data_IF_084197313695
#
_entry.id   IF_084197313695
#
_cell.length_a   1.000
_cell.length_b   1.000
_cell.length_c   1.000
_cell.angle_alpha   90.00
_cell.angle_beta   90.00
_cell.angle_gamma   90.00
#
_symmetry.space_group_name_H-M   'P 1'
#
loop_
_entity.id
_entity.type
_entity.pdbx_description
1 polymer ?
#
# COMPACT_ATOMS: atom_id res chain seq x y z
N UNK A 1 14.20 28.21 -24.72
CA UNK A 1 13.55 28.84 -23.29
C UNK A 1 12.14 27.92 -23.58
N UNK A 2 11.98 27.18 -23.25
CA UNK A 2 10.46 26.27 -23.31
C UNK A 2 9.45 26.80 -22.22
N UNK A 3 8.45 27.75 -22.38
CA UNK A 3 7.30 27.56 -21.55
C UNK A 3 6.48 26.41 -21.18
N UNK A 4 6.52 25.41 -20.21
CA UNK A 4 6.14 24.33 -20.03
C UNK A 4 5.35 24.37 -18.67
N UNK A 5 3.81 24.04 -19.30
CA UNK A 5 3.08 23.65 -18.01
C UNK A 5 2.01 24.54 -17.03
N UNK A 6 1.72 25.87 -17.37
CA UNK A 6 0.59 26.26 -16.80
C UNK A 6 -0.97 25.82 -17.12
N UNK A 7 -1.04 24.32 -16.69
CA UNK A 7 -2.45 24.23 -16.47
C UNK A 7 -3.33 24.11 -15.28
N UNK A 8 -4.13 25.36 -15.07
CA UNK A 8 -4.43 25.33 -13.66
C UNK A 8 -5.75 24.28 -13.45
N UNK A 9 -5.88 23.57 -12.85
CA UNK A 9 -6.36 22.21 -12.25
C UNK A 9 -6.85 22.73 -10.68
N UNK A 10 -8.16 23.53 -11.24
CA UNK A 10 -9.34 23.39 -10.26
C UNK A 10 -9.76 22.66 -9.56
N UNK A 11 -9.45 22.73 -8.21
CA UNK A 11 -10.03 22.02 -6.80
C UNK A 11 -10.81 20.94 -7.24
N UNK A 12 -9.84 20.14 -7.53
CA UNK A 12 -9.09 18.06 -6.80
C UNK A 12 -8.54 18.33 -5.65
N UNK A 13 -9.64 18.24 -4.85
CA UNK A 13 -8.74 17.90 -3.25
C UNK A 13 -7.48 17.20 -3.68
N UNK A 14 -5.78 17.34 -3.84
CA UNK A 14 -5.30 16.62 -3.87
C UNK A 14 -5.31 14.96 -2.80
N UNK A 15 -6.13 13.98 -3.21
CA UNK A 15 -5.89 12.60 -2.51
C UNK A 15 -4.22 12.46 -2.33
N UNK A 16 -3.50 12.30 -1.18
CA UNK A 16 -2.11 12.42 -0.84
C UNK A 16 -1.59 11.30 -1.97
N UNK A 17 -1.21 11.32 -3.11
CA UNK A 17 -0.11 10.46 -4.21
C UNK A 17 0.91 9.66 -3.63
N UNK A 18 1.04 9.82 -2.40
CA UNK A 18 2.18 9.01 -1.75
C UNK A 18 2.06 8.11 -0.50
N UNK A 19 0.78 7.77 -0.23
CA UNK A 19 0.55 6.98 0.32
C UNK A 19 -0.10 5.45 0.68
N UNK A 20 -0.63 5.17 -0.71
CA UNK A 20 -0.71 4.28 -1.55
C UNK A 20 0.70 3.26 -1.79
N UNK A 21 1.77 3.81 -1.90
CA UNK A 21 3.13 3.20 -2.38
C UNK A 21 3.84 2.14 -0.97
N UNK A 22 2.96 2.72 0.06
CA UNK A 22 3.62 1.98 1.67
C UNK A 22 3.03 0.61 1.82
N UNK A 23 1.61 0.37 1.88
CA UNK A 23 1.12 -0.85 2.25
C UNK A 23 1.27 -2.01 1.08
N UNK A 24 1.36 -1.47 -0.32
CA UNK A 24 1.38 -2.19 -1.44
C UNK A 24 3.07 -2.87 -1.54
N UNK A 25 3.83 -1.72 -0.46
CA UNK A 25 5.23 -2.14 -0.53
C UNK A 25 5.48 -3.20 0.28
N UNK A 26 4.78 -3.57 1.33
CA UNK A 26 5.22 -4.19 2.23
C UNK A 26 4.82 -5.80 1.42
N UNK A 27 3.78 -6.27 0.47
CA UNK A 27 3.43 -7.36 -0.87
C UNK A 27 4.45 -7.33 -1.51
N UNK A 28 5.31 -6.02 -2.03
CA UNK A 28 6.73 -6.52 -2.53
C UNK A 28 7.50 -6.73 -1.73
N UNK A 29 7.79 -6.50 -1.16
CA UNK A 29 8.86 -6.73 -0.24
C UNK A 29 8.86 -8.19 0.32
N UNK A 30 7.99 -8.65 0.72
CA UNK A 30 7.51 -9.85 0.94
C UNK A 30 8.08 -10.76 0.00
N UNK A 31 7.36 -10.46 -1.00
CA UNK A 31 7.49 -10.99 -2.64
C UNK A 31 9.56 -11.17 -2.77
N UNK A 32 9.72 -10.10 -2.99
CA UNK A 32 10.94 -10.31 -2.81
C UNK A 32 12.04 -10.89 -1.86
N UNK A 33 11.55 -11.31 -0.71
CA UNK A 33 12.21 -11.92 0.47
C UNK A 33 12.21 -13.08 -0.08
N UNK A 34 10.44 -13.99 -0.24
CA UNK A 34 10.68 -15.43 -0.52
C UNK A 34 11.47 -15.58 -1.94
N UNK A 35 11.45 -14.87 -2.22
CA UNK A 35 12.01 -15.08 -4.10
C UNK A 35 13.82 -15.25 -3.88
N UNK A 36 14.36 -14.40 -3.32
CA UNK A 36 15.54 -14.65 -2.78
C UNK A 36 16.10 -15.68 -1.71
N UNK A 37 15.21 -15.55 -0.56
CA UNK A 37 15.68 -16.25 0.28
C UNK A 37 14.83 -17.67 1.12
N UNK A 38 13.30 -17.77 0.13
CA UNK A 38 12.69 -18.74 0.03
C UNK A 38 11.86 -19.35 1.53
N UNK A 39 12.85 -20.61 2.47
CA UNK A 39 12.16 -20.79 3.39
C UNK A 39 12.66 -19.96 4.40
N UNK A 40 13.96 -18.88 3.91
CA UNK A 40 14.37 -18.35 5.56
C UNK A 40 13.99 -16.84 4.93
N UNK A 41 12.72 -16.65 4.55
CA UNK A 41 12.25 -15.25 3.78
C UNK A 41 11.75 -14.97 5.13
N UNK A 42 11.85 -13.54 5.46
CA UNK A 42 11.77 -13.15 6.43
C UNK A 42 10.88 -11.31 6.22
N UNK A 43 9.83 -11.15 7.58
CA UNK A 43 9.25 -9.71 7.30
C UNK A 43 10.05 -9.03 8.10
N UNK A 44 10.52 -8.12 8.32
CA UNK A 44 11.45 -6.98 9.09
C UNK A 44 10.26 -5.99 9.47
N UNK A 45 10.38 -6.15 11.07
CA UNK A 45 9.60 -5.11 11.74
C UNK A 45 9.58 -3.86 11.10
N UNK A 46 11.09 -3.16 10.77
CA UNK A 46 10.93 -1.17 10.32
C UNK A 46 10.58 -2.05 8.82
N UNK A 47 9.98 -2.57 7.62
CA UNK A 47 9.37 -2.79 6.92
C UNK A 47 7.85 -2.18 6.74
N UNK A 48 7.45 -2.97 7.94
CA UNK A 48 5.67 -2.65 8.46
C UNK A 48 5.82 -1.38 9.53
N UNK A 49 6.49 -0.83 10.06
CA UNK A 49 6.39 0.31 10.66
C UNK A 49 6.80 1.74 10.33
N UNK A 50 7.82 1.41 9.13
CA UNK A 50 7.83 2.70 8.16
C UNK A 50 6.80 2.73 6.95
N UNK A 51 5.98 1.47 6.86
CA UNK A 51 4.75 1.75 5.93
C UNK A 51 3.67 1.60 6.93
N UNK A 52 3.49 1.83 7.79
CA UNK A 52 2.48 2.57 9.38
C UNK A 52 2.60 4.09 9.26
N UNK A 53 3.82 4.64 9.18
CA UNK A 53 4.41 5.95 9.32
C UNK A 53 3.87 6.43 8.61
N UNK A 54 3.79 5.85 7.43
CA UNK A 54 2.97 7.05 5.74
C UNK A 54 2.12 6.73 6.15
N UNK A 55 1.22 5.66 6.12
CA UNK A 55 0.08 5.69 6.26
C UNK A 55 -1.15 6.76 7.61
N UNK A 56 -1.42 8.07 7.08
CA UNK A 56 -1.44 9.68 7.82
C UNK A 56 -2.99 9.16 8.79
N UNK A 57 -3.83 8.17 8.14
CA UNK A 57 -4.80 8.17 8.94
C UNK A 57 -5.19 6.92 9.42
N UNK A 58 -6.19 6.48 10.66
CA UNK A 58 -6.43 5.64 11.86
C UNK A 58 -7.29 4.86 10.79
N UNK A 59 -6.98 4.69 9.57
CA UNK A 59 -8.23 3.81 8.94
C UNK A 59 -7.77 1.98 8.89
N UNK A 60 -8.81 1.37 8.41
CA UNK A 60 -8.82 0.01 8.56
C UNK A 60 -7.34 -0.73 8.01
N UNK A 61 -6.44 -0.14 7.29
CA UNK A 61 -5.40 -0.45 6.66
C UNK A 61 -3.98 -0.24 7.88
N UNK A 62 -4.26 0.84 8.93
CA UNK A 62 -3.52 1.22 9.57
C UNK A 62 -3.73 -0.02 10.84
N UNK A 63 -5.06 -0.32 11.45
CA UNK A 63 -5.80 -1.08 12.53
C UNK A 63 -4.70 -3.14 11.41
N UNK A 64 -4.65 -3.40 10.75
CA UNK A 64 -4.33 -4.19 9.61
C UNK A 64 -2.72 -4.16 10.08
N UNK A 65 -2.46 -3.19 9.61
CA UNK A 65 -0.62 -2.68 10.08
C UNK A 65 -0.49 -2.86 11.79
N UNK A 66 -1.29 -2.73 12.82
CA UNK A 66 -0.64 -2.44 14.24
C UNK A 66 -1.16 -4.34 14.70
N UNK A 67 -1.91 -4.77 13.68
CA UNK A 67 -1.52 -5.87 14.38
C UNK A 67 -0.71 -6.95 14.04
N UNK A 68 -0.47 -6.88 12.42
CA UNK A 68 1.00 -7.18 11.94
C UNK A 68 1.72 -6.71 12.78
N UNK A 69 2.29 -5.89 13.33
CA UNK A 69 3.55 -5.13 14.40
C UNK A 69 3.02 -5.83 15.81
N UNK A 70 2.21 -6.37 15.97
CA UNK A 70 1.45 -7.01 17.69
C UNK A 70 2.33 -8.52 17.38
N UNK A 71 2.24 -9.36 15.94
CA UNK A 71 2.73 -10.12 16.16
C UNK A 71 4.33 -10.64 15.97
N UNK A 72 5.49 -9.26 16.06
CA UNK A 72 6.68 -9.18 16.24
C UNK A 72 6.83 -9.42 18.19
N UNK A 73 6.14 -9.15 18.42
CA UNK A 73 6.05 -8.96 19.83
C UNK A 73 7.77 -8.32 20.33
N UNK A 74 8.57 -8.73 20.72
CA UNK A 74 10.01 -7.92 20.86
C UNK A 74 10.90 -8.53 19.49
N UNK A 75 10.51 -9.04 18.48
CA UNK A 75 11.65 -9.50 17.35
C UNK A 75 11.46 -8.42 16.48
N UNK A 76 12.68 -8.32 16.32
CA UNK A 76 13.12 -7.49 14.82
C UNK A 76 13.06 -8.17 13.19
N UNK A 77 12.25 -9.49 13.52
CA UNK A 77 12.15 -10.41 12.29
C UNK A 77 11.24 -11.62 12.59
N UNK A 78 10.44 -11.86 11.58
CA UNK A 78 9.64 -12.80 11.34
C UNK A 78 9.16 -13.46 10.41
N UNK A 79 9.29 -15.00 10.34
CA UNK A 79 9.34 -16.10 9.34
C UNK A 79 8.24 -15.43 8.32
N UNK A 80 8.08 -15.86 7.20
CA UNK A 80 7.07 -15.33 6.25
C UNK A 80 6.08 -16.43 5.86
N UNK A 81 6.77 -18.03 5.69
CA UNK A 81 6.08 -19.01 5.28
C UNK A 81 6.38 -19.58 6.65
N UNK A 82 4.86 -20.48 6.85
CA UNK A 82 4.33 -21.14 7.87
C UNK A 82 3.78 -20.23 9.46
N UNK A 83 4.04 -19.07 8.91
CA UNK A 83 3.06 -17.67 10.24
C UNK A 83 1.70 -17.76 9.50
N UNK A 84 0.81 -18.55 10.14
CA UNK A 84 -0.40 -18.34 9.85
C UNK A 84 -1.23 -17.42 10.04
N UNK A 85 -0.91 -16.72 11.58
CA UNK A 85 -1.21 -15.25 12.07
C UNK A 85 -0.82 -14.08 10.99
N UNK A 86 0.58 -14.23 10.50
CA UNK A 86 0.79 -12.94 9.18
C UNK A 86 0.25 -13.59 8.14
N UNK A 87 -0.03 -14.49 7.59
CA UNK A 87 -0.58 -14.79 6.48
C UNK A 87 -2.38 -14.29 6.81
N UNK A 88 -3.09 -14.39 7.90
CA UNK A 88 -4.34 -13.95 8.04
C UNK A 88 -4.68 -12.99 7.92
N UNK A 89 -3.35 -11.77 8.76
CA UNK A 89 -3.30 -10.23 8.41
C UNK A 89 -3.12 -9.52 7.11
N UNK A 90 -2.35 -10.49 6.44
CA UNK A 90 -2.07 -10.21 4.94
C UNK A 90 -3.10 -10.31 3.84
N UNK A 91 -3.83 -11.23 4.29
CA UNK A 91 -5.18 -11.54 3.47
C UNK A 91 -6.14 -10.13 3.94
N UNK A 92 -6.50 -10.03 5.03
CA UNK A 92 -7.30 -8.68 5.23
C UNK A 92 -6.72 -7.53 4.91
N UNK A 93 -5.14 -6.98 4.74
CA UNK A 93 -4.45 -6.07 4.52
C UNK A 93 -5.06 -5.98 2.75
N UNK A 94 -4.48 -7.28 1.70
CA UNK A 94 -4.95 -7.38 0.66
C UNK A 94 -6.75 -7.13 0.41
N UNK A 95 -7.30 -7.26 1.13
CA UNK A 95 -9.40 -6.68 0.63
C UNK A 95 -9.13 -5.61 1.36
N UNK A 96 -8.40 -5.02 2.32
CA UNK A 96 -8.87 -3.38 2.47
C UNK A 96 -8.02 -3.02 1.23
N UNK A 97 -7.09 -3.37 0.77
CA UNK A 97 -6.34 -2.51 -0.47
C UNK A 97 -7.37 -2.58 -1.84
N UNK A 98 -7.96 -3.88 -2.06
CA UNK A 98 -8.85 -4.40 -2.90
C UNK A 98 -9.46 -3.23 -3.55
N UNK A 99 -10.51 -2.66 -2.45
CA UNK A 99 -11.40 -1.79 -2.68
C UNK A 99 -10.64 0.01 -3.00
N UNK A 100 -9.24 0.36 -2.56
CA UNK A 100 -8.44 1.54 -3.06
C UNK A 100 -8.41 0.79 -4.92
N UNK A 101 -7.62 -0.30 -4.88
CA UNK A 101 -7.94 -0.64 -6.52
C UNK A 101 -8.64 -0.37 -7.68
N UNK A 102 -9.96 -0.53 -7.01
CA UNK A 102 -11.32 0.17 -7.73
C UNK A 102 -11.63 1.36 -8.10
N UNK A 103 -11.45 2.23 -6.53
CA UNK A 103 -11.48 3.40 -6.86
C UNK A 103 -10.54 3.90 -7.30
N UNK A 104 -8.99 3.55 -7.93
CA UNK A 104 -8.37 4.15 -8.51
C UNK A 104 -8.53 4.30 -10.53
N UNK A 105 -9.04 2.60 -10.20
CA UNK A 105 -9.39 2.78 -12.10
C UNK A 105 -10.72 3.49 -11.87
N UNK A 106 -12.25 3.54 -11.30
CA UNK A 106 -12.89 4.57 -11.76
C UNK A 106 -12.31 5.78 -11.52
N UNK A 107 -11.34 6.58 -11.10
CA UNK A 107 -10.85 7.94 -11.08
C UNK A 107 -10.34 8.01 -12.17
N UNK A 108 -9.90 7.20 -13.08
CA UNK A 108 -9.29 7.10 -14.22
C UNK A 108 -9.82 7.02 -15.44
N UNK A 109 -11.17 6.28 -14.86
CA UNK A 109 -11.57 6.47 -16.03
C UNK A 109 -12.92 7.50 -16.23
N UNK A 110 -13.36 7.88 -15.32
CA UNK A 110 -13.71 9.37 -15.20
C UNK A 110 -12.76 10.06 -15.55
N UNK A 111 -11.64 10.56 -15.86
CA UNK A 111 -10.44 11.25 -16.18
C UNK A 111 -10.37 10.80 -18.07
N UNK A 112 -10.47 9.57 -18.51
CA UNK A 112 -10.73 9.49 -19.54
C UNK A 112 -11.78 9.74 -20.08
N UNK A 113 -13.11 9.59 -19.51
CA UNK A 113 -14.44 9.84 -20.22
C UNK A 113 -14.60 11.31 -20.50
N UNK A 114 -14.23 12.13 -18.87
CA UNK A 114 -13.98 13.54 -19.19
C UNK A 114 -12.94 13.99 -20.34
N UNK A 115 -12.14 13.46 -20.63
CA UNK A 115 -11.17 13.97 -22.05
C UNK A 115 -11.52 13.80 -23.30
N UNK A 116 -12.68 12.41 -23.38
CA UNK A 116 -12.79 11.52 -24.14
C UNK A 116 -14.14 12.36 -24.85
N UNK A 117 -15.08 12.19 -24.20
CA UNK A 117 -16.30 12.81 -24.58
C UNK A 117 -16.96 14.29 -25.11
N UNK A 118 -15.72 14.57 -24.79
CA UNK A 118 -16.10 16.62 -25.47
C UNK A 118 -15.60 16.73 -27.41
N UNK A 119 -15.76 15.45 -27.98
CA UNK A 119 -15.95 15.56 -29.66
C UNK A 119 -17.28 15.13 -29.72
#
# INVERSE_FOLDING_TARGET
MSALYNLHFGKLRPCPERQWSSSCKIFRDIALSILKDGNLATLQFKTVKDAMDLCSNNGDITKVLQSILALFKDLQAIPILGNDALNKELEELADELSGYIATANSTVITFIDGEFISV
#
